data_IF_950666493289
#
_entry.id   IF_950666493289
#
_cell.length_a   1.000
_cell.length_b   1.000
_cell.length_c   1.000
_cell.angle_alpha   90.00
_cell.angle_beta   90.00
_cell.angle_gamma   90.00
#
_symmetry.space_group_name_H-M   'P 1'
#
loop_
_entity.id
_entity.type
_entity.pdbx_description
1 polymer ?
#
# COMPACT_ATOMS: atom_id res chain seq x y z
N UNK A 1 -13.07 -10.60 -11.63
CA UNK A 1 -13.65 -10.91 -10.38
C UNK A 1 -13.93 -8.90 -10.63
N UNK A 2 -14.95 -8.53 -10.83
CA UNK A 2 -15.91 -7.06 -11.10
C UNK A 2 -15.79 -6.64 -9.60
N UNK A 3 -14.81 -5.82 -9.44
CA UNK A 3 -15.15 -4.77 -8.42
C UNK A 3 -16.38 -3.69 -8.65
N UNK A 4 -17.11 -3.82 -7.35
CA UNK A 4 -17.97 -2.96 -7.29
C UNK A 4 -17.46 -1.62 -6.57
N UNK A 5 -17.57 -0.48 -6.90
CA UNK A 5 -17.42 0.66 -6.16
C UNK A 5 -18.38 1.19 -5.02
N UNK A 6 -17.25 1.44 -3.70
CA UNK A 6 -18.20 1.51 -2.61
C UNK A 6 -18.42 -0.17 -1.93
N UNK A 7 -18.08 -1.17 -2.49
CA UNK A 7 -18.36 -2.46 -1.63
C UNK A 7 -17.13 -2.54 -0.39
N UNK A 8 -17.57 -2.56 0.69
CA UNK A 8 -16.84 -2.64 1.40
C UNK A 8 -17.16 -4.33 2.42
N UNK A 9 -16.17 -4.99 2.56
CA UNK A 9 -16.14 -6.48 3.48
C UNK A 9 -15.97 -6.47 4.83
N UNK A 10 -16.14 -5.49 5.03
CA UNK A 10 -16.19 -5.08 6.90
C UNK A 10 -17.41 -5.44 7.45
N UNK A 11 -18.76 -5.16 6.66
CA UNK A 11 -20.17 -5.61 6.70
C UNK A 11 -20.14 -7.33 6.94
N UNK A 12 -19.23 -8.02 6.64
CA UNK A 12 -19.56 -9.14 6.35
C UNK A 12 -18.32 -9.71 7.49
N UNK A 13 -18.82 -11.20 8.34
CA UNK A 13 -18.31 -12.21 9.02
C UNK A 13 -17.19 -12.57 8.61
N UNK A 14 -16.45 -11.83 8.60
CA UNK A 14 -15.01 -12.88 7.76
C UNK A 14 -14.02 -12.43 8.56
N UNK A 15 -13.33 -13.59 9.08
CA UNK A 15 -12.04 -13.50 10.10
C UNK A 15 -11.03 -12.89 9.29
N UNK A 16 -10.73 -13.03 8.44
CA UNK A 16 -9.11 -12.42 7.23
C UNK A 16 -9.64 -11.66 6.63
N UNK A 17 -8.65 -10.38 5.89
CA UNK A 17 -9.54 -9.69 4.25
C UNK A 17 -8.00 -9.58 3.71
N UNK A 18 -7.64 -9.31 2.52
CA UNK A 18 -6.94 -9.27 1.66
C UNK A 18 -7.10 -8.09 0.84
N UNK A 19 -6.49 -6.76 1.15
CA UNK A 19 -6.33 -5.92 0.51
C UNK A 19 -5.45 -6.03 -0.83
N UNK A 20 -6.08 -5.49 -2.13
CA UNK A 20 -5.16 -5.27 -3.37
C UNK A 20 -5.47 -3.81 -3.68
N UNK A 21 -4.40 -3.28 -3.75
CA UNK A 21 -4.09 -2.08 -3.72
C UNK A 21 -4.54 -1.23 -5.30
N UNK A 22 -4.04 -2.44 -6.31
CA UNK A 22 -4.84 -1.91 -7.89
C UNK A 22 -6.30 -1.97 -7.65
N UNK A 23 -6.89 -2.90 -7.22
CA UNK A 23 -8.87 -2.98 -7.11
C UNK A 23 -9.21 -1.97 -6.19
N UNK A 24 -8.54 -1.39 -4.71
CA UNK A 24 -8.81 -0.36 -4.46
C UNK A 24 -8.64 0.72 -5.52
N UNK A 25 -7.72 0.93 -6.27
CA UNK A 25 -7.86 2.02 -6.89
C UNK A 25 -8.92 1.97 -7.89
N UNK A 26 -9.03 0.95 -8.60
CA UNK A 26 -10.49 0.88 -9.70
C UNK A 26 -11.67 0.92 -9.07
N UNK A 27 -11.60 0.75 -7.68
CA UNK A 27 -13.29 0.85 -6.43
C UNK A 27 -13.21 2.39 -6.28
N UNK A 28 -12.03 3.10 -7.03
CA UNK A 28 -12.42 4.69 -6.34
C UNK A 28 -11.81 4.71 -4.67
N UNK A 29 -11.07 3.80 -4.11
CA UNK A 29 -10.92 3.49 -2.74
C UNK A 29 -9.85 4.19 -2.62
N UNK A 30 -9.32 4.33 -1.14
CA UNK A 30 -7.90 4.71 -0.78
C UNK A 30 -7.59 3.88 0.25
N UNK A 31 -6.38 2.55 -0.22
CA UNK A 31 -5.68 1.47 0.06
C UNK A 31 -5.58 1.87 1.70
N UNK A 32 -5.01 3.30 1.91
CA UNK A 32 -4.31 3.56 3.30
C UNK A 32 -5.81 3.26 4.52
N UNK A 33 -6.93 3.90 3.68
CA UNK A 33 -8.42 4.43 4.31
C UNK A 33 -8.89 2.95 4.76
N UNK A 34 -8.87 1.96 3.62
CA UNK A 34 -9.07 0.58 4.20
C UNK A 34 -8.17 -0.37 4.69
N UNK A 35 -7.04 -0.10 4.52
CA UNK A 35 -6.13 -1.01 5.51
C UNK A 35 -6.43 -0.57 7.53
N UNK A 36 -6.75 0.89 7.55
CA UNK A 36 -7.16 1.30 8.55
C UNK A 36 -8.26 1.14 9.39
N UNK A 37 -9.09 1.30 8.16
CA UNK A 37 -11.21 0.28 9.03
C UNK A 37 -10.63 -1.06 8.84
N UNK A 38 -10.07 -1.88 8.48
CA UNK A 38 -9.88 -3.06 8.44
C UNK A 38 -9.39 -3.63 9.42
N UNK A 39 -8.49 -3.24 10.20
CA UNK A 39 -7.52 -3.32 11.40
C UNK A 39 -7.22 -4.48 11.28
N UNK A 40 -7.14 -5.66 12.35
CA UNK A 40 -6.30 -6.77 13.03
C UNK A 40 -7.02 -8.06 11.50
N UNK A 41 -8.34 -7.41 10.85
CA UNK A 41 -8.61 -8.31 10.36
C UNK A 41 -7.80 -8.44 8.91
N UNK A 42 -6.75 -7.33 8.41
CA UNK A 42 -5.95 -7.35 7.29
C UNK A 42 -5.11 -8.32 7.58
N UNK A 43 -4.73 -9.11 6.60
CA UNK A 43 -3.72 -10.25 7.20
C UNK A 43 -3.31 -10.81 5.55
N UNK A 44 -3.33 -10.19 4.42
CA UNK A 44 -2.84 -9.99 3.27
C UNK A 44 -3.15 -9.02 2.86
N UNK A 45 -1.68 -8.12 1.98
CA UNK A 45 -1.46 -7.08 1.02
C UNK A 45 -0.94 -7.55 -0.26
N UNK A 46 -1.95 -7.37 -1.19
CA UNK A 46 -1.33 -7.62 -3.04
C UNK A 46 -0.71 -5.65 -3.18
N UNK A 47 0.24 -5.96 -3.03
CA UNK A 47 1.33 -4.14 -2.89
C UNK A 47 1.35 -4.10 -4.57
N UNK A 48 0.37 -3.03 -5.22
CA UNK A 48 1.10 -2.50 -6.34
C UNK A 48 0.48 -0.85 -6.16
N UNK A 49 0.38 -0.95 -7.66
CA UNK A 49 -0.34 0.90 -7.48
C UNK A 49 -1.21 0.67 -8.50
N UNK A 50 -2.04 2.30 -8.35
CA UNK A 50 -2.96 2.56 -9.37
C UNK A 50 -3.19 4.04 -9.24
N UNK A 51 -3.69 5.08 -11.11
CA UNK A 51 -4.07 6.07 -10.90
C UNK A 51 -5.36 6.33 -10.65
N UNK A 52 -6.50 5.23 -10.34
CA UNK A 52 -8.16 5.84 -10.05
C UNK A 52 -8.90 5.16 -11.13
N UNK A 53 -7.96 4.65 -12.67
CA UNK A 53 -8.59 4.41 -13.86
C UNK A 53 -9.46 3.06 -13.49
N UNK A 54 -10.15 3.26 -14.63
CA UNK A 54 -11.25 1.53 -14.15
C UNK A 54 -10.70 0.52 -14.90
N UNK A 55 -9.28 0.60 -15.12
CA UNK A 55 -8.77 -0.44 -15.78
C UNK A 55 -7.70 -1.00 -14.23
N UNK A 56 -7.79 -2.32 -14.26
CA UNK A 56 -6.55 -2.90 -13.28
C UNK A 56 -5.59 -2.71 -13.37
N UNK A 57 -4.62 -1.83 -12.81
CA UNK A 57 -3.41 -1.86 -13.60
C UNK A 57 -2.26 -2.50 -13.03
N UNK A 58 -2.14 -2.89 -12.20
CA UNK A 58 -1.23 -3.22 -11.25
C UNK A 58 0.25 -2.66 -11.66
N UNK A 59 0.56 -1.27 -11.15
CA UNK A 59 1.48 -0.32 -11.29
C UNK A 59 2.81 -0.81 -10.27
N UNK A 60 3.48 -0.71 -10.78
CA UNK A 60 5.25 -0.42 -9.96
C UNK A 60 4.42 0.16 -8.94
N UNK A 61 4.55 0.15 -7.54
CA UNK A 61 4.76 0.92 -6.07
C UNK A 61 5.11 2.11 -6.37
N UNK A 62 4.44 3.48 -6.04
CA UNK A 62 4.68 4.78 -5.91
C UNK A 62 4.83 5.30 -7.29
N UNK A 63 4.07 4.61 -8.54
CA UNK A 63 3.94 5.32 -9.32
C UNK A 63 2.31 5.32 -9.90
N UNK A 64 1.92 5.64 -9.28
CA UNK A 64 0.62 5.54 -9.05
C UNK A 64 0.02 6.30 -8.14
N UNK A 65 -1.28 6.64 -7.47
CA UNK A 65 -2.44 7.46 -7.12
C UNK A 65 -2.50 6.58 -5.53
N UNK A 66 -2.28 5.31 -5.19
CA UNK A 66 -2.57 5.11 -3.84
C UNK A 66 -1.93 5.45 -2.76
N UNK A 67 -0.57 6.02 -2.76
CA UNK A 67 0.14 6.54 -2.11
C UNK A 67 1.12 5.25 -1.43
N UNK A 68 1.43 4.32 -1.87
CA UNK A 68 1.66 3.12 -1.83
C UNK A 68 2.73 2.98 0.02
N UNK A 69 3.60 3.59 -0.32
CA UNK A 69 4.99 4.06 0.65
C UNK A 69 4.08 4.87 2.31
N UNK A 70 2.63 5.32 1.75
CA UNK A 70 2.00 5.62 3.32
C UNK A 70 1.88 4.47 3.84
N UNK A 71 1.43 3.69 2.99
CA UNK A 71 0.51 2.85 3.00
C UNK A 71 1.32 1.44 4.20
N UNK A 72 2.48 1.20 2.85
CA UNK A 72 3.82 0.45 3.91
C UNK A 72 4.15 1.11 5.36
N UNK A 73 4.06 2.69 5.12
CA UNK A 73 4.90 2.80 6.82
C UNK A 73 3.54 2.06 7.61
N UNK A 74 2.77 2.92 7.65
CA UNK A 74 1.33 2.67 8.17
C UNK A 74 1.35 0.88 9.28
N UNK A 75 1.55 -0.11 7.98
CA UNK A 75 1.95 -1.22 7.88
C UNK A 75 2.92 -1.49 9.15
N UNK A 76 4.11 -0.86 8.91
CA UNK A 76 5.33 -0.95 9.32
C UNK A 76 5.18 -0.48 11.07
N UNK A 77 4.77 0.52 11.44
CA UNK A 77 4.29 1.31 12.45
C UNK A 77 3.52 0.38 13.20
N UNK A 78 2.00 -0.23 12.44
CA UNK A 78 0.75 -1.17 13.46
C UNK A 78 2.03 -2.58 13.31
N UNK A 79 3.02 -3.02 13.22
CA UNK A 79 3.58 -4.30 13.41
C UNK A 79 2.97 -5.56 12.57
N UNK A 80 2.42 -5.35 11.59
CA UNK A 80 1.55 -5.94 10.34
C UNK A 80 2.28 -7.28 10.12
N UNK A 81 1.48 -8.17 10.79
CA UNK A 81 2.16 -9.59 11.05
C UNK A 81 1.67 -10.44 9.77
N UNK A 82 1.13 -10.12 8.79
CA UNK A 82 0.28 -10.76 7.64
C UNK A 82 1.41 -10.76 6.62
N UNK A 83 1.30 -10.96 5.39
CA UNK A 83 1.69 -10.97 4.20
C UNK A 83 1.55 -10.16 3.03
N UNK A 84 2.49 -9.49 2.23
CA UNK A 84 3.19 -8.51 1.60
C UNK A 84 3.35 -8.69 0.26
N UNK A 85 2.99 -9.11 -0.40
CA UNK A 85 2.98 -9.84 -1.70
C UNK A 85 3.08 -8.72 -2.77
N UNK A 86 4.63 -8.22 -3.71
CA UNK A 86 4.13 -7.04 -4.68
C UNK A 86 3.94 -8.07 -5.96
N UNK A 87 2.90 -7.59 -6.56
CA UNK A 87 1.63 -7.85 -7.30
C UNK A 87 1.81 -6.60 -8.75
N UNK A 88 3.42 -6.83 -9.60
CA UNK A 88 3.25 -6.10 -10.84
C UNK A 88 2.44 -6.23 -12.61
N UNK A 89 1.91 -5.88 -12.88
CA UNK A 89 1.70 -6.03 -14.59
C UNK A 89 3.09 -5.67 -15.38
N UNK A 90 3.72 -6.49 -15.73
CA UNK A 90 5.03 -6.39 -16.48
C UNK A 90 4.57 -6.45 -18.14
N UNK A 91 3.33 -6.66 -17.97
CA UNK A 91 3.02 -6.85 -20.09
C UNK A 91 3.85 -5.48 -20.67
N UNK A 92 3.66 -4.45 -20.10
CA UNK A 92 4.06 -3.21 -20.59
C UNK A 92 6.09 -3.48 -20.45
N UNK A 93 6.62 -4.39 -20.15
CA UNK A 93 7.84 -4.22 -19.67
C UNK A 93 8.32 -5.44 -21.33
N UNK A 94 8.84 -4.39 -22.03
CA UNK A 94 9.20 -5.34 -23.38
C UNK A 94 10.51 -5.94 -23.28
N UNK A 95 11.00 -5.76 -22.37
CA UNK A 95 12.11 -6.95 -22.36
C UNK A 95 12.74 -7.26 -20.66
N UNK A 96 12.80 -8.81 -20.72
CA UNK A 96 13.40 -9.61 -19.68
C UNK A 96 13.68 -9.03 -18.97
N UNK A 97 15.05 -7.93 -19.12
CA UNK A 97 15.27 -6.36 -18.28
C UNK A 97 14.82 -5.69 -17.35
N UNK A 98 14.15 -5.11 -18.29
CA UNK A 98 12.93 -4.34 -18.18
C UNK A 98 11.66 -4.67 -16.33
N UNK A 99 11.54 -5.85 -17.27
CA UNK A 99 10.81 -6.70 -15.77
C UNK A 99 11.09 -7.14 -15.01
N UNK A 100 12.66 -7.65 -14.98
CA UNK A 100 13.51 -8.13 -13.92
C UNK A 100 13.34 -6.28 -12.86
N UNK A 101 13.97 -5.31 -13.58
CA UNK A 101 14.13 -3.84 -13.17
C UNK A 101 12.79 -3.40 -12.25
N UNK A 102 11.55 -3.81 -12.90
CA UNK A 102 10.77 -2.80 -12.00
C UNK A 102 9.97 -4.01 -11.20
N UNK A 103 10.38 -4.99 -10.79
CA UNK A 103 10.44 -6.21 -9.87
C UNK A 103 11.57 -5.25 -8.89
N UNK A 104 12.57 -5.08 -9.13
CA UNK A 104 13.71 -4.64 -8.10
C UNK A 104 13.04 -3.40 -7.37
N UNK A 105 13.33 -2.87 -8.39
CA UNK A 105 12.44 -1.25 -8.14
C UNK A 105 11.22 -1.43 -7.13
N UNK A 106 10.32 -2.26 -7.28
CA UNK A 106 8.92 -2.70 -6.57
C UNK A 106 9.51 -3.04 -5.33
N UNK A 107 10.37 -4.22 -5.26
CA UNK A 107 11.05 -4.81 -3.72
C UNK A 107 11.98 -3.97 -3.23
N UNK A 108 12.91 -3.06 -3.75
CA UNK A 108 13.51 -2.21 -3.37
C UNK A 108 12.48 -0.81 -2.56
N UNK A 109 11.49 -0.52 -3.18
CA UNK A 109 10.49 0.69 -2.46
C UNK A 109 9.85 -0.08 -1.13
N UNK A 110 9.60 -1.32 -1.31
CA UNK A 110 9.06 -1.86 -0.43
C UNK A 110 9.68 -2.03 0.99
N UNK A 111 10.99 -2.67 0.73
CA UNK A 111 11.47 -2.64 1.80
C UNK A 111 12.09 -1.09 2.50
N UNK A 112 12.75 -0.47 1.64
CA UNK A 112 12.95 1.05 2.26
C UNK A 112 11.43 1.79 2.81
N UNK A 113 10.09 1.69 2.62
CA UNK A 113 9.33 2.05 3.48
C UNK A 113 8.86 0.89 4.63
N UNK A 114 8.89 -0.23 4.87
CA UNK A 114 9.11 -1.12 5.56
C UNK A 114 10.07 -0.95 6.74
N UNK A 115 10.73 -0.38 6.53
CA UNK A 115 12.30 -0.57 7.01
C UNK A 115 12.10 1.61 7.73
N UNK A 116 11.49 2.12 6.95
CA UNK A 116 11.48 3.47 7.77
C UNK A 116 10.71 3.65 9.01
N UNK A 117 11.71 4.21 9.99
CA UNK A 117 11.30 4.28 11.40
C UNK A 117 10.09 4.92 11.33
N UNK A 118 9.43 4.62 12.91
CA UNK A 118 8.43 5.19 13.10
C UNK A 118 8.90 6.58 13.49
N UNK A 119 7.72 7.06 13.01
CA UNK A 119 8.07 9.26 13.31
C UNK A 119 8.26 9.52 14.18
N UNK A 120 9.49 9.90 14.46
CA UNK A 120 9.78 10.51 15.44
C UNK A 120 8.67 11.44 15.80
N UNK A 121 8.23 11.04 17.03
CA UNK A 121 7.16 12.55 17.34
C UNK A 121 7.49 13.75 17.28
N UNK A 122 7.49 14.60 17.12
CA UNK A 122 8.32 15.93 17.43
C UNK A 122 7.46 16.64 18.26
N UNK A 123 8.16 16.36 19.48
CA UNK A 123 7.67 16.82 20.85
C UNK A 123 7.55 18.72 20.60
N UNK A 124 6.74 19.04 19.79
CA UNK A 124 6.64 20.47 20.40
C UNK A 124 6.61 20.87 21.93
N UNK A 125 7.40 21.29 22.95
CA UNK A 125 7.55 21.64 23.83
C UNK A 125 6.59 22.78 23.72
N UNK A 126 6.31 22.89 25.25
CA UNK A 126 5.28 24.20 25.65
C UNK A 126 5.82 25.72 25.20
N UNK A 127 7.33 25.55 24.73
CA UNK A 127 7.92 27.04 24.59
C UNK A 127 8.27 27.65 22.89
N UNK A 128 7.69 26.50 22.34
CA UNK A 128 7.49 27.14 20.93
C UNK A 128 8.72 27.33 19.86
N UNK A 129 9.90 26.50 20.42
CA UNK A 129 11.05 26.43 19.95
C UNK A 129 11.16 25.22 19.21
N UNK A 130 11.31 24.95 18.11
CA UNK A 130 11.85 23.63 17.48
C UNK A 130 13.29 23.24 17.68
N UNK A 131 13.46 22.46 18.46
CA UNK A 131 14.92 21.64 18.86
C UNK A 131 15.33 20.44 17.87
N UNK A 132 15.97 20.12 17.27
CA UNK A 132 16.12 19.05 16.41
C UNK A 132 16.93 18.56 17.07
N UNK A 133 16.51 17.09 17.78
CA UNK A 133 17.58 16.42 18.90
C UNK A 133 18.25 15.20 17.11
#
# INVERSE_FOLDING_TARGET
MAYLPGWDPTDRDYADLTLDVSHASTSNQQSLALARAWGDRLRHVHLTDGTGSVKDEHLVPGRGDQHAGMLLNYLAEQRFEGHIVVEINSRRSETRASREADLAESLAFTRLHLAAPAHTAYAVDAGGVASVL
#
